data_IF_056510505613
#
_entry.id   IF_056510505613
#
_cell.length_a   1.000
_cell.length_b   1.000
_cell.length_c   1.000
_cell.angle_alpha   90.00
_cell.angle_beta   90.00
_cell.angle_gamma   90.00
#
_symmetry.space_group_name_H-M   'P 1'
#
loop_
_entity.id
_entity.type
_entity.pdbx_description
1 polymer ?
#
# COMPACT_ATOMS: atom_id res chain seq x y z
N UNK A 1 -13.22 -2.81 -28.43
CA UNK A 1 -12.72 -1.94 -27.29
C UNK A 1 -14.16 -2.89 -26.39
N UNK A 2 -15.26 -3.51 -26.44
CA UNK A 2 -16.50 -3.76 -25.72
C UNK A 2 -15.47 -5.16 -25.15
N UNK A 3 -14.96 -5.87 -25.43
CA UNK A 3 -14.54 -7.60 -24.83
C UNK A 3 -13.97 -6.87 -23.25
N UNK A 4 -12.77 -5.68 -23.80
CA UNK A 4 -11.98 -5.08 -22.18
C UNK A 4 -12.99 -5.42 -21.36
N UNK A 5 -13.83 -4.52 -21.01
CA UNK A 5 -14.95 -3.48 -20.57
C UNK A 5 -16.12 -4.96 -19.91
N UNK A 6 -16.10 -6.34 -20.60
CA UNK A 6 -16.97 -7.11 -20.04
C UNK A 6 -16.00 -8.12 -18.90
N UNK A 7 -14.63 -8.45 -18.98
CA UNK A 7 -13.94 -9.13 -18.50
C UNK A 7 -13.79 -7.93 -16.88
N UNK A 8 -13.82 -7.34 -17.11
CA UNK A 8 -12.82 -6.54 -15.89
C UNK A 8 -14.63 -6.07 -14.94
N UNK A 9 -16.00 -6.54 -15.17
CA UNK A 9 -17.00 -6.37 -14.47
C UNK A 9 -16.73 -8.12 -13.61
N UNK A 10 -16.22 -8.85 -13.51
CA UNK A 10 -16.55 -9.53 -12.73
C UNK A 10 -14.99 -10.00 -11.45
N UNK A 11 -14.07 -9.18 -12.13
CA UNK A 11 -12.81 -9.22 -11.41
C UNK A 11 -13.13 -8.61 -10.23
N UNK A 12 -12.87 -9.44 -8.64
CA UNK A 12 -13.08 -9.24 -7.65
C UNK A 12 -11.81 -9.24 -6.91
N UNK A 13 -10.65 -9.62 -7.41
CA UNK A 13 -9.08 -9.37 -7.13
C UNK A 13 -8.04 -9.11 -7.83
N UNK A 14 -7.41 -8.50 -8.44
CA UNK A 14 -6.53 -7.69 -9.12
C UNK A 14 -5.12 -7.97 -8.67
N UNK A 15 -4.03 -8.57 -9.59
CA UNK A 15 -2.65 -8.27 -9.03
C UNK A 15 -1.96 -7.90 -9.93
N UNK A 16 -1.49 -6.65 -9.76
CA UNK A 16 -0.74 -6.08 -10.70
C UNK A 16 0.74 -5.53 -10.29
N UNK A 17 1.60 -6.02 -11.22
CA UNK A 17 3.21 -6.63 -10.51
C UNK A 17 4.30 -6.11 -11.97
N UNK A 18 4.72 -4.86 -11.47
CA UNK A 18 5.43 -4.34 -12.48
C UNK A 18 7.08 -4.84 -12.48
N UNK A 19 7.40 -5.52 -13.69
CA UNK A 19 9.08 -6.06 -13.38
C UNK A 19 9.74 -4.73 -12.99
N UNK A 20 10.78 -5.32 -12.06
CA UNK A 20 11.59 -3.90 -11.32
C UNK A 20 12.96 -3.75 -11.90
N UNK A 21 12.71 -4.60 -13.75
CA UNK A 21 14.21 -4.37 -14.17
C UNK A 21 14.60 -2.86 -14.19
N UNK A 22 15.95 -2.55 -13.95
CA UNK A 22 16.95 -1.44 -13.92
C UNK A 22 16.29 -0.22 -13.54
N UNK A 23 16.05 -0.15 -12.24
CA UNK A 23 15.33 0.97 -11.78
C UNK A 23 16.20 0.96 -10.29
N UNK A 24 17.55 0.41 -10.21
CA UNK A 24 18.46 1.49 -8.92
C UNK A 24 19.20 2.50 -9.36
N UNK A 25 18.57 3.54 -8.15
CA UNK A 25 18.67 4.81 -8.05
C UNK A 25 18.99 5.95 -8.60
N UNK A 26 19.32 5.58 -10.38
CA UNK A 26 20.16 6.77 -11.42
C UNK A 26 19.07 7.37 -11.89
N UNK A 27 19.24 8.28 -11.50
CA UNK A 27 18.11 9.44 -12.03
C UNK A 27 18.55 9.46 -14.19
N UNK A 28 19.15 8.77 -14.34
CA UNK A 28 18.99 8.82 -16.05
C UNK A 28 17.70 8.79 -16.70
N UNK A 29 17.86 9.20 -17.70
CA UNK A 29 17.02 9.67 -18.94
C UNK A 29 16.20 8.55 -18.84
N UNK A 30 16.78 7.38 -19.28
CA UNK A 30 15.93 5.78 -19.67
C UNK A 30 14.89 5.76 -18.27
N UNK A 31 15.45 5.62 -16.69
CA UNK A 31 14.83 5.54 -15.97
C UNK A 31 13.55 6.44 -15.55
N UNK A 32 13.48 7.38 -16.24
CA UNK A 32 13.03 8.79 -15.78
C UNK A 32 11.70 8.11 -17.10
N UNK A 33 11.98 7.81 -18.28
CA UNK A 33 11.32 8.03 -19.76
C UNK A 33 10.31 6.53 -18.99
N UNK A 34 10.91 5.59 -18.35
CA UNK A 34 10.15 4.08 -18.44
C UNK A 34 9.52 4.22 -16.74
N UNK A 35 9.43 5.78 -15.84
CA UNK A 35 9.23 5.80 -15.08
C UNK A 35 7.66 6.46 -15.47
N UNK A 36 7.77 7.23 -16.42
CA UNK A 36 6.46 7.88 -17.13
C UNK A 36 5.39 6.98 -17.52
N UNK A 37 6.40 6.12 -18.25
CA UNK A 37 5.15 4.84 -19.19
C UNK A 37 4.68 4.00 -18.14
N UNK A 38 5.42 3.50 -17.16
CA UNK A 38 4.30 2.85 -16.06
C UNK A 38 3.71 3.35 -15.38
N UNK A 39 4.03 4.53 -14.87
CA UNK A 39 2.66 5.37 -14.08
C UNK A 39 1.53 5.64 -15.73
N UNK A 40 1.51 5.83 -16.63
CA UNK A 40 0.51 6.02 -17.55
C UNK A 40 -0.19 4.42 -17.67
N UNK A 41 0.54 3.66 -17.95
CA UNK A 41 0.36 2.49 -18.08
C UNK A 41 -0.71 2.11 -16.63
N UNK A 42 -0.49 2.49 -15.51
CA UNK A 42 -1.26 1.96 -14.29
C UNK A 42 -2.19 2.87 -14.90
N UNK A 43 -1.65 4.44 -14.96
CA UNK A 43 -3.76 4.81 -14.75
C UNK A 43 -4.74 4.46 -15.87
N UNK A 44 -3.81 4.47 -17.55
CA UNK A 44 -5.18 3.58 -17.63
C UNK A 44 -5.56 2.42 -17.29
N UNK A 45 -4.82 1.25 -16.82
CA UNK A 45 -5.51 0.07 -16.31
C UNK A 45 -6.60 0.69 -14.80
N UNK A 46 -5.99 1.04 -14.21
CA UNK A 46 -7.11 1.96 -13.16
C UNK A 46 -7.99 2.50 -13.63
N UNK A 47 -8.45 2.98 -14.44
CA UNK A 47 -9.55 3.54 -15.16
C UNK A 47 -10.57 2.59 -16.03
N UNK A 48 -10.01 1.02 -15.64
CA UNK A 48 -10.82 0.33 -16.18
C UNK A 48 -11.21 -0.22 -15.09
N UNK A 49 -11.01 -0.24 -14.25
CA UNK A 49 -11.54 -0.82 -12.68
C UNK A 49 -13.12 -0.17 -12.22
N UNK A 50 -13.85 -1.56 -11.52
CA UNK A 50 -14.85 -1.32 -11.24
C UNK A 50 -14.98 -1.51 -10.09
N UNK A 51 -16.77 -1.24 -9.61
CA UNK A 51 -17.22 -1.51 -8.10
C UNK A 51 -16.96 -3.08 -7.79
N UNK A 52 -16.57 -4.25 -8.71
CA UNK A 52 -17.00 -4.96 -7.92
C UNK A 52 -15.02 -5.56 -7.62
N UNK A 53 -14.23 -5.00 -7.52
CA UNK A 53 -12.96 -4.95 -7.08
C UNK A 53 -12.81 -5.00 -5.84
N UNK A 54 -12.69 -6.13 -4.61
CA UNK A 54 -12.60 -6.28 -3.11
C UNK A 54 -10.97 -6.12 -3.38
N UNK A 55 -10.06 -6.41 -3.46
CA UNK A 55 -8.91 -6.88 -3.23
C UNK A 55 -7.83 -5.94 -4.38
N UNK A 56 -7.19 -4.71 -4.04
CA UNK A 56 -6.14 -4.83 -5.40
C UNK A 56 -4.70 -4.80 -4.73
N UNK A 57 -3.86 -5.66 -5.56
CA UNK A 57 -2.48 -5.68 -5.38
C UNK A 57 -1.24 -4.68 -6.50
N UNK A 58 -1.12 -3.66 -6.05
CA UNK A 58 0.24 -2.85 -6.83
C UNK A 58 1.23 -2.87 -6.73
N UNK A 59 2.13 -3.92 -6.61
CA UNK A 59 3.49 -4.22 -6.66
C UNK A 59 4.60 -3.35 -7.53
N UNK A 60 5.47 -2.88 -7.30
CA UNK A 60 6.90 -2.14 -7.67
C UNK A 60 6.17 -1.24 -9.36
N UNK A 61 4.99 -0.70 -8.24
CA UNK A 61 4.42 0.60 -9.26
C UNK A 61 5.69 2.14 -9.13
N UNK A 62 5.81 3.20 -9.52
CA UNK A 62 7.00 3.94 -9.25
C UNK A 62 5.65 4.84 -8.71
N UNK A 63 5.06 5.51 -8.84
CA UNK A 63 3.83 6.31 -8.03
C UNK A 63 2.39 5.80 -7.90
N UNK A 64 2.01 6.62 -6.95
CA UNK A 64 0.61 6.18 -6.45
C UNK A 64 0.43 8.22 -6.42
N UNK A 65 -0.16 8.50 -8.01
CA UNK A 65 -0.64 9.90 -7.76
C UNK A 65 -1.52 10.09 -6.70
N UNK A 66 -2.11 11.27 -7.21
CA UNK A 66 -3.39 12.15 -6.97
C UNK A 66 -4.50 11.62 -7.73
N UNK A 67 -4.51 11.56 -8.89
CA UNK A 67 -5.09 11.15 -10.50
C UNK A 67 -5.37 9.50 -9.98
N UNK A 68 -4.49 8.95 -9.60
CA UNK A 68 -4.69 7.25 -9.80
C UNK A 68 -5.15 7.13 -8.67
N UNK A 69 -5.54 7.52 -7.37
CA UNK A 69 -6.18 8.04 -5.87
C UNK A 69 -7.90 8.16 -6.20
N UNK A 70 -8.05 9.03 -6.94
CA UNK A 70 -9.04 9.31 -7.51
C UNK A 70 -9.63 7.91 -8.34
N UNK A 71 -8.95 7.55 -8.92
CA UNK A 71 -9.72 6.74 -10.12
C UNK A 71 -10.41 5.77 -9.48
N UNK A 72 -9.03 5.14 -8.12
CA UNK A 72 -9.41 4.05 -7.26
C UNK A 72 -10.77 4.16 -6.61
N UNK A 73 -10.84 5.70 -5.35
CA UNK A 73 -11.65 5.82 -4.98
C UNK A 73 -13.17 6.57 -5.99
N UNK A 74 -13.49 6.80 -6.82
CA UNK A 74 -14.32 6.59 -7.94
C UNK A 74 -14.76 5.48 -8.60
N UNK A 75 -13.93 4.47 -9.09
CA UNK A 75 -14.11 3.40 -10.04
C UNK A 75 -14.47 2.37 -9.10
N UNK A 76 -13.43 1.91 -7.89
CA UNK A 76 -13.41 1.16 -6.87
C UNK A 76 -14.05 1.08 -5.74
N UNK A 77 -15.65 1.29 -5.82
CA UNK A 77 -16.38 1.59 -4.23
C UNK A 77 -16.15 0.40 -3.31
N UNK A 78 -16.13 -0.96 -3.66
CA UNK A 78 -16.30 -2.26 -3.22
C UNK A 78 -14.33 -2.65 -2.64
N UNK A 79 -14.00 -1.67 -3.26
CA UNK A 79 -12.35 -1.64 -2.59
C UNK A 79 -11.81 -2.17 -1.18
N UNK A 80 -12.02 -3.17 -0.65
CA UNK A 80 -11.77 -3.14 1.00
C UNK A 80 -10.28 -3.35 1.50
N UNK A 81 -9.95 -3.97 0.60
CA UNK A 81 -8.35 -4.44 0.68
C UNK A 81 -6.92 -3.82 -0.45
N UNK A 82 -6.17 -3.07 -0.20
CA UNK A 82 -4.94 -2.32 -0.66
C UNK A 82 -3.34 -3.52 -0.45
N UNK A 83 -2.84 -3.81 -1.09
CA UNK A 83 -1.28 -3.72 -0.92
C UNK A 83 -0.35 -3.05 -1.81
N UNK A 84 0.38 -2.34 -1.37
CA UNK A 84 0.63 -1.13 -1.98
C UNK A 84 2.11 -1.26 -1.60
N UNK A 85 2.81 -1.67 -3.18
CA UNK A 85 4.71 -1.32 -2.92
C UNK A 85 5.10 -0.93 -4.05
N UNK A 86 4.85 0.72 -4.05
CA UNK A 86 5.41 1.52 -4.54
C UNK A 86 6.91 1.83 -4.22
N UNK A 87 7.57 2.34 -5.65
CA UNK A 87 8.77 2.13 -5.17
C UNK A 87 9.71 3.98 -4.79
N UNK A 88 8.39 5.12 -5.48
CA UNK A 88 9.13 6.55 -5.08
C UNK A 88 8.31 6.92 -4.61
N UNK A 89 6.38 6.95 -4.18
CA UNK A 89 5.50 8.01 -3.92
C UNK A 89 4.42 7.21 -3.57
N UNK A 90 3.52 7.60 -2.84
CA UNK A 90 1.97 7.71 -2.40
C UNK A 90 1.34 8.99 -2.43
N UNK A 91 0.38 9.11 -3.07
CA UNK A 91 -0.24 10.61 -2.29
C UNK A 91 -0.80 10.72 -0.94
N UNK A 92 -0.38 12.06 -0.10
CA UNK A 92 -0.64 11.75 0.85
C UNK A 92 -2.50 11.44 1.35
N UNK A 93 -2.93 12.25 0.26
CA UNK A 93 -4.49 12.46 0.28
C UNK A 93 -4.88 10.77 -0.13
N UNK A 94 -5.26 9.47 0.59
CA UNK A 94 -4.96 8.00 0.42
C UNK A 94 -6.50 7.76 0.42
N UNK A 95 -6.93 7.02 0.15
CA UNK A 95 -8.50 5.95 -0.48
C UNK A 95 -9.33 5.98 0.40
N UNK A 96 -10.10 6.81 0.55
CA UNK A 96 -11.27 6.70 2.11
C UNK A 96 -11.84 5.89 2.21
N UNK A 97 -11.80 4.65 1.99
CA UNK A 97 -12.61 3.14 1.88
C UNK A 97 -12.38 2.10 1.94
N UNK A 98 -11.35 2.23 2.50
CA UNK A 98 -10.59 0.71 3.05
C UNK A 98 -10.91 -0.08 4.63
N UNK A 99 -10.82 -1.07 4.80
CA UNK A 99 -10.61 -2.11 5.73
C UNK A 99 -9.20 -2.92 6.13
N UNK A 100 -8.32 -2.50 5.12
CA UNK A 100 -7.22 -3.74 5.35
C UNK A 100 -6.32 -2.51 3.93
N UNK A 101 -4.86 -2.05 4.94
CA UNK A 101 -3.95 -1.23 3.85
C UNK A 101 -2.28 -2.16 4.11
N UNK A 102 -1.94 -2.77 2.90
CA UNK A 102 -0.34 -3.15 2.99
C UNK A 102 0.36 -1.94 2.39
N UNK A 103 1.37 -1.69 3.12
CA UNK A 103 2.64 -0.87 2.78
C UNK A 103 3.86 -1.04 2.44
N UNK A 104 4.51 -1.78 1.25
CA UNK A 104 5.55 -2.67 1.12
C UNK A 104 6.84 -1.26 1.84
N UNK A 105 6.42 -0.53 1.94
CA UNK A 105 7.68 0.32 2.90
C UNK A 105 6.69 2.29 3.17
N UNK A 106 7.60 2.28 4.48
CA UNK A 106 6.48 3.26 5.10
C UNK A 106 6.74 4.61 4.31
N UNK A 107 5.55 5.48 4.43
CA UNK A 107 5.14 6.45 3.11
C UNK A 107 4.64 7.94 4.30
N UNK A 108 4.70 8.92 4.12
CA UNK A 108 4.09 9.86 4.68
C UNK A 108 2.76 10.26 4.43
N UNK A 109 1.72 9.75 4.89
CA UNK A 109 0.37 9.67 4.34
C UNK A 109 -0.87 10.17 5.38
N UNK A 110 -1.61 10.49 5.06
CA UNK A 110 -3.51 10.44 6.17
C UNK A 110 -3.73 9.04 6.03
N UNK A 111 -3.78 8.60 6.92
CA UNK A 111 -4.50 7.29 7.07
C UNK A 111 -5.85 7.64 7.39
N UNK A 112 -7.37 7.48 6.61
CA UNK A 112 -8.28 7.28 7.01
C UNK A 112 -8.97 6.35 7.99
N UNK A 113 -9.62 7.00 9.04
CA UNK A 113 -10.77 6.25 10.24
C UNK A 113 -10.97 5.22 9.95
N UNK A 114 -11.26 4.85 8.91
CA UNK A 114 -11.99 3.75 8.12
C UNK A 114 -11.22 2.60 8.27
N UNK A 115 -9.75 3.04 8.14
CA UNK A 115 -8.85 1.41 8.07
C UNK A 115 -8.67 1.25 9.07
N UNK A 116 -9.36 -0.03 9.37
CA UNK A 116 -9.24 -1.05 10.17
C UNK A 116 -7.95 -1.99 10.93
N UNK A 117 -6.85 -2.23 10.04
CA UNK A 117 -5.83 -2.46 10.09
C UNK A 117 -4.67 -2.12 8.86
N UNK A 118 -3.12 -1.67 9.03
CA UNK A 118 -2.73 -1.40 8.60
C UNK A 118 -0.88 -2.23 8.40
N UNK A 119 -0.66 -2.88 7.84
CA UNK A 119 0.70 -3.46 7.58
C UNK A 119 1.79 -2.40 7.37
N UNK A 120 2.71 -2.20 7.86
CA UNK A 120 3.93 -1.54 7.80
C UNK A 120 4.66 -2.43 7.09
N UNK A 121 5.61 -2.74 6.26
CA UNK A 121 7.15 -3.09 6.18
C UNK A 121 8.15 -2.17 6.39
N UNK A 122 8.23 -2.16 7.45
CA UNK A 122 9.32 -1.32 8.17
C UNK A 122 10.52 -0.96 7.66
N UNK A 123 11.16 -2.87 7.54
CA UNK A 123 12.77 -2.80 7.07
C UNK A 123 12.67 -2.48 5.50
N UNK A 124 11.58 -2.31 4.63
CA UNK A 124 12.17 -1.76 3.69
C UNK A 124 12.12 -0.01 3.56
N UNK A 125 12.01 1.02 4.64
CA UNK A 125 11.49 1.63 4.50
C UNK A 125 12.60 3.05 4.66
N UNK A 126 12.92 4.00 4.72
CA UNK A 126 14.56 5.03 4.38
C UNK A 126 14.58 5.18 6.27
N UNK A 127 13.50 5.44 7.11
CA UNK A 127 13.38 5.09 8.68
C UNK A 127 13.72 4.07 9.50
N UNK A 128 14.14 2.71 8.67
CA UNK A 128 13.68 1.47 9.46
C UNK A 128 15.31 1.34 10.16
N UNK A 129 16.38 1.77 10.09
CA UNK A 129 17.36 1.87 11.43
C UNK A 129 16.97 2.46 12.58
N UNK A 130 15.76 4.24 12.69
CA UNK A 130 15.56 4.90 13.37
C UNK A 130 14.49 3.92 13.99
N UNK A 131 13.73 3.38 13.29
CA UNK A 131 12.44 2.74 13.61
C UNK A 131 12.62 1.46 14.76
N UNK A 132 13.85 0.55 14.46
CA UNK A 132 14.35 0.15 15.10
C UNK A 132 14.99 -0.05 16.64
N UNK A 133 15.47 1.49 16.28
CA UNK A 133 16.09 1.58 17.92
C UNK A 133 14.85 2.24 18.65
N UNK A 134 13.60 2.65 18.25
CA UNK A 134 12.80 3.18 19.38
C UNK A 134 12.13 2.15 20.04
N UNK A 135 12.14 2.44 21.26
CA UNK A 135 10.94 2.41 22.71
C UNK A 135 9.80 1.98 22.16
N UNK A 136 8.99 1.62 22.84
CA UNK A 136 7.01 1.18 22.25
C UNK A 136 6.54 2.59 21.99
N UNK A 137 7.06 3.70 23.02
CA UNK A 137 6.27 4.89 23.56
C UNK A 137 6.93 5.72 22.04
N UNK A 138 7.99 5.70 21.85
CA UNK A 138 8.59 6.25 20.46
C UNK A 138 7.87 5.87 19.17
N UNK A 139 8.21 4.41 19.62
CA UNK A 139 7.43 3.86 18.08
C UNK A 139 5.86 3.94 17.63
N UNK A 140 4.87 4.23 18.97
CA UNK A 140 3.82 4.64 18.78
C UNK A 140 3.62 6.20 18.60
N UNK A 141 4.08 7.30 19.05
CA UNK A 141 4.40 8.08 18.90
C UNK A 141 4.45 8.42 17.30
N UNK A 142 5.68 7.84 16.81
CA UNK A 142 6.38 7.76 15.55
C UNK A 142 5.24 8.13 14.47
N UNK A 143 4.76 6.46 14.63
CA UNK A 143 3.81 5.87 13.83
C UNK A 143 2.53 7.44 13.89
N UNK A 144 1.87 7.69 14.96
CA UNK A 144 0.70 8.26 14.89
C UNK A 144 1.02 9.64 14.21
N UNK A 145 2.50 10.35 14.38
CA UNK A 145 2.97 11.83 14.13
C UNK A 145 3.21 11.17 11.53
N UNK A 146 3.75 10.27 11.52
CA UNK A 146 4.02 10.02 10.66
C UNK A 146 2.72 9.73 9.31
N UNK A 147 1.61 8.67 10.18
CA UNK A 147 0.42 8.59 9.81
C UNK A 147 -0.93 9.33 9.37
N UNK A 148 -0.77 10.49 10.68
CA UNK A 148 -1.75 11.38 10.90
C UNK A 148 -2.84 10.83 11.70
N UNK A 149 -2.47 9.33 12.30
CA UNK A 149 -3.86 8.91 13.00
C UNK A 149 -3.40 8.06 13.80
N UNK A 150 -4.42 7.71 15.06
CA UNK A 150 -4.28 7.43 16.28
C UNK A 150 -4.80 5.86 16.37
N UNK A 151 -3.58 4.85 16.05
CA UNK A 151 -4.16 3.62 16.06
C UNK A 151 -4.06 2.88 17.46
N UNK A 152 -5.23 2.28 17.87
CA UNK A 152 -5.74 1.93 19.03
C UNK A 152 -4.33 0.89 19.63
N UNK A 153 -3.94 0.09 18.88
CA UNK A 153 -2.49 -0.95 19.15
C UNK A 153 -1.81 -0.98 18.21
N UNK A 154 -0.39 -1.22 18.18
CA UNK A 154 0.60 -1.23 17.47
C UNK A 154 1.54 -2.46 18.26
N UNK A 155 1.85 -3.75 17.27
CA UNK A 155 2.54 -4.66 17.09
C UNK A 155 3.75 -4.71 16.52
N UNK A 156 4.89 -5.04 17.09
CA UNK A 156 6.22 -4.79 16.35
C UNK A 156 6.58 -6.55 16.45
N UNK A 157 6.78 -6.59 14.82
CA UNK A 157 7.41 -8.18 14.85
C UNK A 157 8.51 -7.52 14.47
N UNK A 158 9.56 -8.38 15.23
CA UNK A 158 11.22 -9.26 15.07
C UNK A 158 11.49 -10.50 14.14
N UNK A 159 12.47 -10.19 13.46
CA UNK A 159 13.30 -11.24 12.96
C UNK A 159 14.51 -11.01 13.14
N UNK A 160 14.99 -11.82 13.77
CA UNK A 160 16.43 -12.38 13.81
C UNK A 160 16.56 -10.91 14.54
N UNK A 161 16.29 -10.72 15.34
CA UNK A 161 16.40 -9.22 16.73
C UNK A 161 16.46 -7.82 15.73
N UNK A 162 16.13 -7.73 14.46
CA UNK A 162 15.84 -6.96 13.58
C UNK A 162 14.00 -6.70 13.18
N UNK A 163 13.85 -5.28 13.49
CA UNK A 163 12.61 -4.95 13.60
C UNK A 163 11.70 -5.29 11.98
N UNK A 164 10.95 -6.48 11.34
CA UNK A 164 10.73 -6.65 10.02
C UNK A 164 9.48 -5.71 9.45
N UNK A 165 8.46 -5.54 10.20
CA UNK A 165 7.47 -4.65 10.04
C UNK A 165 6.73 -4.47 11.45
N UNK A 166 5.59 -3.29 10.91
CA UNK A 166 4.88 -2.90 12.33
C UNK A 166 3.17 -3.32 11.63
N UNK A 167 2.61 -3.63 12.47
CA UNK A 167 0.89 -3.72 11.99
C UNK A 167 0.57 -2.58 13.38
N UNK A 168 -0.83 -2.05 12.95
CA UNK A 168 -0.88 -1.09 13.79
C UNK A 168 -2.96 -1.26 13.61
N UNK A 169 -3.75 -1.04 14.26
CA UNK A 169 -4.94 -1.15 14.35
C UNK A 169 -5.56 -0.78 15.41
N UNK A 170 -7.20 -0.81 14.79
CA UNK A 170 -7.85 0.37 15.98
C UNK A 170 -9.18 -0.80 16.63
N UNK A 171 -9.07 -2.07 16.55
CA UNK A 171 -10.19 -3.03 17.39
C UNK A 171 -9.47 -4.24 17.63
N UNK A 172 -10.00 -4.66 18.43
CA UNK A 172 -9.41 -6.11 18.48
C UNK A 172 -9.13 -6.96 17.78
N UNK A 173 -7.39 -7.51 17.50
CA UNK A 173 -7.14 -8.31 16.79
C UNK A 173 -7.56 -9.67 16.73
N UNK A 174 -7.95 -9.89 15.86
CA UNK A 174 -8.80 -11.52 15.30
C UNK A 174 -7.80 -12.10 14.70
N UNK A 175 -6.96 -12.78 15.24
CA UNK A 175 -5.74 -13.51 14.64
C UNK A 175 -6.20 -14.26 13.60
N UNK A 176 -7.10 -14.96 13.59
CA UNK A 176 -7.83 -15.50 12.24
C UNK A 176 -7.72 -14.61 10.95
N UNK A 177 -8.04 -13.61 10.83
CA UNK A 177 -8.28 -12.30 10.13
C UNK A 177 -6.81 -11.85 9.51
N UNK A 178 -6.21 -11.84 11.37
CA UNK A 178 -4.65 -11.52 10.84
C UNK A 178 -4.03 -12.19 10.14
N UNK A 179 -4.13 -13.68 10.51
CA UNK A 179 -3.42 -14.97 9.62
C UNK A 179 -3.64 -14.61 7.94
N UNK A 180 -4.79 -14.86 8.07
CA UNK A 180 -5.81 -14.35 6.48
C UNK A 180 -5.14 -13.27 5.63
N UNK A 181 -4.86 -12.29 6.09
CA UNK A 181 -4.35 -10.82 5.81
C UNK A 181 -2.79 -11.09 5.49
N UNK A 182 -1.81 -11.78 6.13
CA UNK A 182 -0.61 -12.05 5.99
C UNK A 182 -0.07 -12.81 5.19
N UNK A 183 -1.00 -14.10 5.37
CA UNK A 183 -0.31 -15.41 4.13
C UNK A 183 -0.73 -15.00 2.68
N UNK A 184 -1.51 -14.08 2.82
CA UNK A 184 -1.42 -13.07 1.50
C UNK A 184 -0.38 -12.39 0.59
N UNK A 185 0.05 -12.01 1.60
CA UNK A 185 1.05 -11.28 1.37
C UNK A 185 2.19 -11.78 0.36
N UNK A 186 2.23 -11.52 -0.74
CA UNK A 186 3.51 -12.28 -1.23
C UNK A 186 4.88 -11.50 -1.27
N UNK A 187 5.64 -12.29 -0.39
CA UNK A 187 6.98 -12.19 -0.01
C UNK A 187 8.02 -12.12 -1.57
#
# INVERSE_FOLDING_TARGET
MNYLIVLTKRIEKLFLDFDHFYLRDNEDEFSKRLTLIKNKAIKQILQWLNENLKVLYLKNIPNLDLEMCNYLTKNCSNLKDIYLDPYKSINVHFIEKLNFVYLGRLYNLNIPECVEMLYVNTKKSDDSEVIEKMNDNDNYTYFKNKLKRNFKIVIRNYVDKYENYTILYDNKLEWEDYHRKIDRIPF
#
